data_IF_365342336285
#
_entry.id   IF_365342336285
#
_cell.length_a   1.000
_cell.length_b   1.000
_cell.length_c   1.000
_cell.angle_alpha   90.00
_cell.angle_beta   90.00
_cell.angle_gamma   90.00
#
_symmetry.space_group_name_H-M   'P 1'
#
loop_
_entity.id
_entity.type
_entity.pdbx_description
1 polymer ?
#
# COMPACT_ATOMS: atom_id res chain seq x y z
N UNK A 1 -12.87 30.82 13.63
CA UNK A 1 -12.25 30.89 12.56
C UNK A 1 -10.79 29.53 12.78
N UNK A 2 -10.93 28.40 12.89
CA UNK A 2 -9.63 27.40 12.91
C UNK A 2 -10.21 26.09 11.19
N UNK A 3 -11.15 26.12 11.00
CA UNK A 3 -11.50 25.68 9.64
C UNK A 3 -11.15 26.27 8.35
N UNK A 4 -10.89 27.11 8.43
CA UNK A 4 -9.57 28.00 7.05
C UNK A 4 -8.16 27.04 6.85
N UNK A 5 -7.58 27.13 7.70
CA UNK A 5 -6.26 26.11 7.46
C UNK A 5 -6.38 24.97 7.58
N UNK A 6 -7.40 24.36 8.48
CA UNK A 6 -7.70 22.87 8.03
C UNK A 6 -8.19 22.25 6.98
N UNK A 7 -8.96 23.16 6.22
CA UNK A 7 -8.82 22.87 4.44
C UNK A 7 -7.71 22.78 3.57
N UNK A 8 -7.27 23.86 4.24
CA UNK A 8 -6.02 24.37 3.23
C UNK A 8 -4.93 23.10 3.50
N UNK A 9 -4.48 22.71 4.92
CA UNK A 9 -3.52 21.40 4.75
C UNK A 9 -4.61 19.58 4.64
N UNK A 10 -5.64 20.17 4.47
CA UNK A 10 -6.03 18.63 3.96
C UNK A 10 -5.91 18.48 2.28
N UNK A 11 -6.58 20.10 1.75
CA UNK A 11 -5.71 19.98 0.21
C UNK A 11 -4.69 19.96 -0.27
N UNK A 12 -3.90 20.51 0.57
CA UNK A 12 -2.22 20.21 0.53
C UNK A 12 -1.47 18.43 0.95
N UNK A 13 -2.00 17.95 1.59
CA UNK A 13 -1.46 16.33 2.18
C UNK A 13 -2.40 15.62 0.71
N UNK A 14 -3.28 16.29 -0.02
CA UNK A 14 -3.96 15.61 -1.27
C UNK A 14 -3.42 15.65 -2.13
N UNK A 15 -2.61 16.71 -2.45
CA UNK A 15 -1.87 16.83 -3.38
C UNK A 15 -0.49 16.39 -3.53
N UNK A 16 0.02 15.92 -2.54
CA UNK A 16 1.38 15.44 -1.80
C UNK A 16 0.62 14.17 -2.64
N UNK A 17 -0.19 13.46 -2.17
CA UNK A 17 -0.18 12.22 -2.19
C UNK A 17 -0.74 11.46 -3.76
N UNK A 18 -1.48 12.66 -4.30
CA UNK A 18 -1.59 12.81 -5.41
C UNK A 18 -0.51 12.65 -6.47
N UNK A 19 0.53 13.67 -6.49
CA UNK A 19 1.78 13.65 -7.12
C UNK A 19 2.41 11.86 -6.85
N UNK A 20 2.47 11.82 -5.63
CA UNK A 20 3.12 10.42 -5.13
C UNK A 20 2.58 9.14 -5.91
N UNK A 21 1.44 9.21 -6.74
CA UNK A 21 0.78 8.08 -6.82
C UNK A 21 0.54 8.05 -8.19
N UNK A 22 1.10 9.09 -8.89
CA UNK A 22 0.72 9.46 -10.37
C UNK A 22 1.40 8.25 -11.05
N UNK A 23 2.47 7.86 -10.78
CA UNK A 23 3.22 6.65 -11.53
C UNK A 23 2.75 5.33 -11.66
N UNK A 24 2.61 4.88 -9.89
CA UNK A 24 2.40 3.65 -9.43
C UNK A 24 0.60 3.45 -10.43
N UNK A 25 0.06 4.68 -10.05
CA UNK A 25 -1.11 4.48 -11.02
C UNK A 25 -1.33 4.31 -12.56
N UNK A 26 -0.49 5.15 -13.14
CA UNK A 26 -0.06 4.80 -14.82
C UNK A 26 0.50 3.46 -14.69
N UNK A 27 1.47 2.87 -14.28
CA UNK A 27 1.76 1.44 -13.96
C UNK A 27 0.65 0.21 -14.14
N UNK A 28 -0.09 0.42 -12.91
CA UNK A 28 -1.31 -0.15 -12.87
C UNK A 28 -2.49 -0.14 -13.82
N UNK A 29 -2.83 1.07 -14.64
CA UNK A 29 -3.33 1.36 -15.74
C UNK A 29 -2.67 0.30 -17.31
N UNK A 30 -1.55 0.66 -17.24
CA UNK A 30 -1.43 -0.21 -18.41
C UNK A 30 -0.84 -1.45 -18.06
N UNK A 31 -0.89 -2.27 -17.06
CA UNK A 31 -0.90 -3.28 -16.65
C UNK A 31 -2.33 -4.21 -16.18
N UNK A 32 -3.10 -3.60 -15.92
CA UNK A 32 -4.87 -4.06 -15.93
C UNK A 32 -5.28 -4.01 -17.56
N UNK A 33 -5.30 -2.87 -18.50
CA UNK A 33 -5.86 -2.82 -19.73
C UNK A 33 -4.64 -1.95 -20.41
N UNK A 34 -3.97 -3.04 -21.02
CA UNK A 34 -2.96 -2.93 -21.93
C UNK A 34 -3.29 -2.13 -23.32
N UNK A 35 -4.55 -2.78 -23.44
CA UNK A 35 -4.69 -2.84 -25.01
C UNK A 35 -5.19 -0.62 -25.43
N UNK A 36 -6.50 -0.64 -24.51
CA UNK A 36 -7.31 1.18 -24.11
C UNK A 36 -5.92 1.79 -23.79
N UNK A 37 -4.76 1.31 -22.79
CA UNK A 37 -3.81 2.52 -22.97
C UNK A 37 -2.69 2.35 -24.01
N UNK A 38 -2.33 1.40 -24.52
CA UNK A 38 -1.81 2.20 -26.02
C UNK A 38 -2.32 2.70 -27.10
N UNK A 39 -4.10 2.50 -26.70
CA UNK A 39 -5.02 3.18 -28.00
C UNK A 39 -5.16 4.46 -27.52
N UNK A 40 -4.78 4.86 -26.30
CA UNK A 40 -4.89 6.13 -25.72
C UNK A 40 -3.69 7.07 -25.88
N UNK A 41 -2.63 6.45 -25.51
CA UNK A 41 -1.44 7.11 -24.80
C UNK A 41 -0.36 6.79 -26.01
N UNK A 42 -0.42 5.99 -26.72
CA UNK A 42 0.78 5.53 -27.88
C UNK A 42 0.71 6.77 -29.32
N UNK A 43 1.83 7.61 -29.24
CA UNK A 43 2.15 8.62 -29.91
C UNK A 43 2.40 7.72 -31.46
N UNK A 44 3.03 6.88 -32.01
CA UNK A 44 3.67 6.21 -32.56
C UNK A 44 2.61 5.40 -33.35
N UNK A 45 1.58 5.33 -33.38
CA UNK A 45 0.32 4.03 -33.83
C UNK A 45 1.19 3.55 -35.48
N UNK A 46 1.24 4.80 -36.27
CA UNK A 46 1.85 4.48 -37.90
C UNK A 46 3.22 4.16 -38.07
N UNK A 47 4.07 3.65 -36.72
CA UNK A 47 5.10 3.68 -37.04
C UNK A 47 5.66 2.66 -36.42
N UNK A 48 5.07 1.24 -36.44
CA UNK A 48 5.31 0.05 -36.07
C UNK A 48 6.66 -0.49 -35.69
N UNK A 49 7.62 0.20 -36.45
CA UNK A 49 8.87 0.15 -36.22
C UNK A 49 9.66 0.33 -34.84
N UNK A 50 9.22 1.94 -34.36
CA UNK A 50 9.50 2.45 -33.27
C UNK A 50 9.08 1.73 -32.01
N UNK A 51 8.19 0.93 -31.76
CA UNK A 51 8.12 -0.21 -30.94
C UNK A 51 7.18 0.63 -29.46
N UNK A 52 6.72 1.04 -29.96
CA UNK A 52 6.23 2.54 -29.23
C UNK A 52 5.27 1.42 -27.81
N UNK A 53 4.30 0.88 -28.39
CA UNK A 53 3.69 0.05 -27.10
C UNK A 53 3.07 0.65 -26.21
N UNK A 54 3.09 1.53 -25.75
CA UNK A 54 2.86 2.47 -24.68
C UNK A 54 4.33 3.31 -23.34
N UNK A 55 5.52 2.77 -24.31
CA UNK A 55 6.40 2.77 -22.98
C UNK A 55 6.90 4.21 -23.39
N UNK A 56 6.70 5.05 -24.51
CA UNK A 56 6.69 6.42 -24.60
C UNK A 56 6.13 7.22 -23.56
N UNK A 57 4.95 7.20 -23.01
CA UNK A 57 4.10 7.42 -21.85
C UNK A 57 4.65 6.92 -20.66
N UNK A 58 4.89 5.45 -20.54
CA UNK A 58 5.93 5.19 -19.11
C UNK A 58 6.73 6.03 -18.90
N UNK A 59 7.69 6.35 -20.06
CA UNK A 59 9.29 6.92 -19.86
C UNK A 59 9.11 8.34 -19.29
N UNK A 60 8.04 8.81 -19.93
CA UNK A 60 7.33 10.29 -19.71
C UNK A 60 7.35 10.07 -18.02
N UNK A 61 6.66 9.70 -17.33
CA UNK A 61 5.85 9.80 -16.48
C UNK A 61 7.17 9.49 -15.41
N UNK A 62 8.05 8.77 -15.62
CA UNK A 62 9.26 8.61 -14.88
C UNK A 62 10.06 9.71 -15.05
N UNK A 63 10.51 10.48 -16.12
CA UNK A 63 11.30 11.26 -16.12
C UNK A 63 10.89 12.85 -14.96
N UNK A 64 9.31 12.86 -15.05
CA UNK A 64 8.88 14.00 -14.21
C UNK A 64 9.45 13.39 -13.31
N UNK A 65 9.41 12.28 -12.51
CA UNK A 65 9.61 11.66 -10.98
C UNK A 65 11.26 12.77 -10.93
N UNK A 66 11.95 11.75 -12.00
CA UNK A 66 13.38 11.69 -11.39
C UNK A 66 14.26 13.59 -12.15
N UNK A 67 13.36 14.25 -13.00
CA UNK A 67 13.93 15.81 -13.16
C UNK A 67 13.51 16.35 -11.73
N UNK A 68 13.02 16.10 -10.59
CA UNK A 68 12.91 17.37 -9.72
C UNK A 68 13.92 16.51 -8.23
N UNK A 69 14.32 15.46 -8.58
CA UNK A 69 15.05 14.43 -7.77
C UNK A 69 16.76 14.04 -8.19
N UNK A 70 17.65 14.81 -8.11
CA UNK A 70 19.26 14.07 -8.09
C UNK A 70 18.75 12.97 -7.44
N UNK A 71 18.47 11.91 -7.20
CA UNK A 71 18.90 11.12 -6.39
C UNK A 71 19.58 9.70 -7.09
N UNK A 72 20.42 9.52 -6.59
CA UNK A 72 21.17 8.32 -6.87
C UNK A 72 20.93 7.08 -7.15
N UNK A 73 21.05 6.70 -8.79
CA UNK A 73 20.45 5.33 -9.33
C UNK A 73 20.19 3.97 -7.93
N UNK A 74 20.36 4.06 -6.97
CA UNK A 74 19.90 2.93 -6.23
C UNK A 74 18.68 2.62 -5.96
N UNK A 75 17.75 2.45 -7.18
CA UNK A 75 16.44 1.68 -6.38
C UNK A 75 17.46 0.43 -6.06
N UNK A 76 17.00 -0.20 -5.02
CA UNK A 76 16.79 -1.80 -4.85
C UNK A 76 16.39 -1.99 -5.77
N UNK A 77 16.79 -3.16 -6.58
CA UNK A 77 16.74 -4.28 -7.32
C UNK A 77 15.36 -5.35 -6.78
N UNK A 78 14.47 -5.21 -6.75
CA UNK A 78 13.52 -6.23 -5.68
C UNK A 78 13.58 -7.46 -6.25
N UNK A 79 14.13 -7.86 -7.34
CA UNK A 79 14.39 -8.89 -8.04
C UNK A 79 15.27 -10.00 -6.85
N UNK A 80 16.34 -9.43 -6.02
CA UNK A 80 17.11 -10.20 -4.83
C UNK A 80 16.16 -10.23 -3.98
N UNK A 81 15.28 -9.85 -3.41
CA UNK A 81 14.39 -10.72 -2.59
C UNK A 81 13.83 -11.43 -2.12
N UNK A 82 14.72 -12.05 -1.22
CA UNK A 82 13.86 -13.58 -1.06
C UNK A 82 13.24 -13.52 -0.01
N UNK A 83 11.88 -13.44 -0.05
CA UNK A 83 10.70 -13.82 1.56
C UNK A 83 10.12 -14.66 1.43
N UNK A 84 11.14 -15.09 3.15
CA UNK A 84 10.55 -16.90 3.53
C UNK A 84 9.37 -16.15 4.21
N UNK A 85 8.21 -16.65 3.58
CA UNK A 85 7.18 -16.85 4.23
C UNK A 85 6.63 -17.97 5.49
N UNK A 86 7.31 -17.94 5.99
CA UNK A 86 6.83 -19.24 7.18
C UNK A 86 5.36 -19.20 7.98
N UNK A 87 4.21 -20.25 6.93
CA UNK A 87 2.80 -20.26 7.01
C UNK A 87 2.73 -20.94 8.59
N UNK A 88 2.63 -20.25 9.33
CA UNK A 88 1.51 -20.98 10.49
C UNK A 88 0.49 -20.04 11.27
N UNK A 89 -0.36 -20.62 10.62
CA UNK A 89 -2.08 -20.59 10.13
C UNK A 89 -2.62 -21.95 10.46
N UNK A 90 -3.12 -21.48 11.98
CA UNK A 90 -4.01 -22.54 12.25
C UNK A 90 -5.05 -21.56 13.07
N UNK A 91 -6.07 -21.15 12.15
CA UNK A 91 -6.95 -20.30 12.74
C UNK A 91 -8.42 -21.64 12.96
N UNK A 92 -8.78 -21.51 13.81
CA UNK A 92 -9.95 -22.26 14.19
C UNK A 92 -11.11 -21.53 14.40
N UNK A 93 -11.96 -21.24 13.06
CA UNK A 93 -13.27 -20.96 13.20
C UNK A 93 -14.40 -21.67 13.98
N UNK A 94 -14.84 -20.99 15.50
CA UNK A 94 -15.45 -22.41 16.01
C UNK A 94 -17.01 -21.29 15.56
N UNK A 95 -18.00 -22.17 15.02
CA UNK A 95 -19.17 -21.90 14.42
C UNK A 95 -19.98 -21.98 15.85
N UNK A 96 -20.34 -20.47 15.68
CA UNK A 96 -21.74 -20.09 16.67
C UNK A 96 -22.74 -20.83 15.90
N UNK A 97 -23.91 -21.40 17.40
CA UNK A 97 -24.94 -22.05 17.20
C UNK A 97 -26.22 -20.92 18.15
N UNK A 98 -26.66 -20.19 17.19
CA UNK A 98 -27.45 -20.00 17.79
C UNK A 98 -28.74 -20.67 19.18
N UNK A 99 -28.61 -20.10 20.15
CA UNK A 99 -29.09 -20.91 21.58
C UNK A 99 -30.07 -19.93 21.83
N UNK A 100 -31.24 -19.95 21.75
CA UNK A 100 -32.39 -19.45 22.09
C UNK A 100 -32.10 -19.50 23.99
N UNK A 101 -31.59 -18.09 24.56
CA UNK A 101 -31.15 -18.86 25.94
C UNK A 101 -32.71 -18.11 26.76
N UNK A 102 -33.57 -18.79 27.52
CA UNK A 102 -33.67 -18.27 28.67
C UNK A 102 -33.07 -17.73 29.32
N UNK A 103 -33.25 -16.87 30.10
CA UNK A 103 -32.44 -15.31 30.85
C UNK A 103 -31.64 -16.13 31.85
N UNK A 104 -30.57 -16.89 31.94
CA UNK A 104 -29.27 -16.77 32.88
C UNK A 104 -28.61 -16.26 32.57
N UNK A 105 -28.21 -14.86 33.66
CA UNK A 105 -27.57 -14.43 34.03
C UNK A 105 -26.07 -14.92 34.36
N UNK A 106 -25.53 -15.30 33.08
CA UNK A 106 -24.04 -15.79 32.71
C UNK A 106 -22.87 -15.26 33.52
N UNK A 107 -22.37 -14.94 34.07
CA UNK A 107 -21.01 -14.35 34.84
C UNK A 107 -19.81 -14.64 33.78
N UNK A 108 -19.91 -13.47 32.90
CA UNK A 108 -18.77 -13.57 32.27
C UNK A 108 -17.32 -12.67 32.16
N UNK A 109 -16.39 -14.11 32.60
CA UNK A 109 -15.13 -13.00 33.39
C UNK A 109 -14.50 -13.11 32.35
N UNK A 110 -14.42 -11.75 31.56
CA UNK A 110 -13.56 -11.21 30.57
C UNK A 110 -11.79 -11.14 31.10
N UNK A 111 -11.72 -11.46 31.83
CA UNK A 111 -10.19 -11.18 32.53
C UNK A 111 -9.32 -12.14 31.20
N UNK A 112 -8.61 -11.20 31.18
CA UNK A 112 -6.92 -11.72 30.02
C UNK A 112 -6.35 -11.44 30.69
N UNK A 113 -5.17 -12.27 31.59
CA UNK A 113 -4.09 -12.33 31.75
C UNK A 113 -2.89 -11.59 30.79
N UNK A 114 -2.39 -10.37 31.31
CA UNK A 114 -1.63 -9.82 30.36
C UNK A 114 -0.13 -10.08 31.20
N UNK A 115 0.27 -10.81 30.76
CA UNK A 115 1.72 -11.11 31.50
C UNK A 115 2.58 -10.04 31.09
N UNK A 116 2.70 -8.86 32.29
CA UNK A 116 3.46 -7.84 32.49
C UNK A 116 5.09 -8.40 31.93
N UNK A 117 5.86 -8.12 31.00
CA UNK A 117 7.10 -7.90 30.64
C UNK A 117 7.89 -7.13 31.26
N UNK A 118 8.01 -7.63 32.83
CA UNK A 118 8.86 -6.69 33.37
C UNK A 118 10.17 -7.43 33.31
N UNK A 119 11.12 -6.24 32.85
CA UNK A 119 12.25 -6.63 32.50
C UNK A 119 12.98 -6.90 34.00
N UNK A 120 13.34 -7.89 34.43
CA UNK A 120 14.10 -8.27 35.67
C UNK A 120 15.39 -7.78 35.40
N UNK A 121 15.32 -6.50 35.92
CA UNK A 121 16.70 -6.01 36.11
C UNK A 121 17.39 -6.80 37.65
N UNK A 122 18.67 -7.23 37.36
CA UNK A 122 19.23 -7.04 39.37
C UNK A 122 19.42 -5.94 39.74
N UNK A 123 19.10 -5.86 41.20
CA UNK A 123 19.56 -4.61 41.71
C UNK A 123 21.01 -4.42 41.55
N UNK A 124 21.28 -2.89 41.14
CA UNK A 124 22.81 -2.39 40.80
C UNK A 124 23.71 -2.54 42.53
N UNK A 125 24.39 -2.54 42.28
CA UNK A 125 25.53 -2.75 43.82
C UNK A 125 26.10 -1.42 43.51
#
# INVERSE_FOLDING_TARGET
>A
MKLLPSFVTTILVLLILFNSTIVSFTYAYYTLDRTTFIDVFCVNRDKPELLCNGKCQLKKVLETQDSEQNIPERIINFKDLYFNFNLLNHYNFCNYSIIESQDIMVYNNLYAFKPLQVCFHPPRL
#
